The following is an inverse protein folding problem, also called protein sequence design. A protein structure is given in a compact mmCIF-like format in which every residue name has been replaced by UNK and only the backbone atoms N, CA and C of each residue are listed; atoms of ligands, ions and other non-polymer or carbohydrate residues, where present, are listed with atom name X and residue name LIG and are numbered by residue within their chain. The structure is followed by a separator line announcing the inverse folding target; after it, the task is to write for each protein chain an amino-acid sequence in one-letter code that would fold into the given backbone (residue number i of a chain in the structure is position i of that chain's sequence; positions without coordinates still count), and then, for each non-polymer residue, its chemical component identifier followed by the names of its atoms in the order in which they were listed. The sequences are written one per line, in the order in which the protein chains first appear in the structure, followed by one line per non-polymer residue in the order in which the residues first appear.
data_IF_996361527152
#
_entry.id   IF_996361527152
#
_cell.length_a   1.000
_cell.length_b   1.000
_cell.length_c   1.000
_cell.angle_alpha   90.00
_cell.angle_beta   90.00
_cell.angle_gamma   90.00
#
_symmetry.space_group_name_H-M   'P 1'
#
loop_
_entity.id
_entity.type
_entity.pdbx_description
1 polymer ?
#
# COMPACT_ATOMS: atom_id res chain seq x y z
N UNK A 1 -14.73 2.53 9.35
CA UNK A 1 -13.54 4.14 8.95
C UNK A 1 -12.15 3.04 8.89
N UNK A 2 -11.60 3.31 7.53
CA UNK A 2 -10.13 2.60 7.15
C UNK A 2 -8.80 4.12 6.87
N UNK A 3 -7.92 3.00 7.16
CA UNK A 3 -6.76 4.61 6.90
C UNK A 3 -6.13 4.20 5.31
N UNK A 4 -6.26 5.52 4.54
CA UNK A 4 -5.30 5.50 3.15
C UNK A 4 -3.98 5.82 4.10
N UNK A 5 -2.82 5.01 2.88
CA UNK A 5 -1.51 5.13 2.60
C UNK A 5 -0.80 5.16 1.42
N UNK A 6 -0.21 6.87 1.23
CA UNK A 6 0.63 6.85 -0.29
C UNK A 6 2.07 7.30 0.68
N UNK A 7 2.28 6.54 -0.85
CA UNK A 7 4.23 6.82 -0.99
C UNK A 7 4.39 8.18 -2.26
N UNK A 8 5.44 8.70 -1.57
CA UNK A 8 5.78 10.52 -1.81
C UNK A 8 6.86 10.08 -2.22
N UNK A 9 8.07 10.73 -3.27
CA UNK A 9 9.23 11.03 -3.35
C UNK A 9 9.85 12.51 -2.69
N UNK A 10 10.62 11.56 -1.66
CA UNK A 10 11.42 13.10 -0.98
C UNK A 10 12.11 14.15 -2.06
N UNK A 11 12.69 13.59 -3.11
CA UNK A 11 13.53 14.18 -3.81
C UNK A 11 12.57 15.22 -5.01
N UNK A 12 11.49 14.70 -5.37
CA UNK A 12 10.31 14.98 -6.00
C UNK A 12 9.11 15.88 -5.57
N UNK A 13 9.15 16.91 -4.43
CA UNK A 13 7.96 17.37 -4.01
C UNK A 13 6.88 17.67 -4.74
N UNK A 14 6.88 17.25 -6.02
CA UNK A 14 5.71 18.33 -6.76
C UNK A 14 4.89 17.13 -7.58
N UNK A 15 5.38 15.48 -7.40
CA UNK A 15 5.10 14.30 -7.71
C UNK A 15 3.78 13.94 -6.83
N UNK A 16 2.74 13.78 -8.09
CA UNK A 16 1.18 13.35 -7.20
C UNK A 16 1.75 12.12 -6.00
N UNK A 17 1.11 11.81 -4.86
CA UNK A 17 1.31 10.61 -3.81
C UNK A 17 0.76 9.49 -4.61
N UNK A 18 1.67 8.23 -4.64
CA UNK A 18 0.95 7.54 -5.19
C UNK A 18 0.07 6.58 -4.17
N UNK A 19 -1.15 6.36 -4.40
CA UNK A 19 -1.30 5.21 -3.16
C UNK A 19 -1.14 3.55 -3.12
N UNK A 20 -0.59 3.72 -2.05
CA UNK A 20 -0.06 2.59 -1.52
C UNK A 20 -1.42 0.82 -1.08
N UNK A 21 -3.02 1.50 -0.68
CA UNK A 21 -3.77 0.68 -0.26
C UNK A 21 -3.85 1.43 0.76
N UNK A 22 -4.99 0.87 1.86
CA UNK A 22 -5.89 1.02 2.79
C UNK A 22 -6.43 -0.12 3.90
N UNK A 23 -6.12 0.32 5.09
CA UNK A 23 -6.03 -0.62 6.47
C UNK A 23 -7.50 -0.20 6.72
N UNK A 24 -8.35 -1.32 7.11
CA UNK A 24 -9.55 -1.66 7.31
C UNK A 24 -9.84 -2.32 8.71
N UNK A 25 -10.81 -1.55 9.54
CA UNK A 25 -10.78 -2.19 11.13
C UNK A 25 -11.30 -3.73 10.53
N UNK A 26 -10.93 -4.63 11.03
CA UNK A 26 -10.97 -6.29 11.31
C UNK A 26 -11.22 -6.55 9.53
N UNK A 27 -10.53 -6.25 8.60
CA UNK A 27 -10.37 -6.85 7.69
C UNK A 27 -8.65 -7.11 7.37
N UNK A 28 -7.95 -7.66 6.56
CA UNK A 28 -6.39 -7.35 5.62
C UNK A 28 -6.36 -6.61 5.35
N UNK A 29 -5.28 -5.97 5.19
CA UNK A 29 -4.35 -4.68 4.70
C UNK A 29 -4.50 -4.97 3.02
N UNK A 30 -5.61 -4.09 2.48
CA UNK A 30 -5.89 -3.67 0.86
C UNK A 30 -4.85 -2.97 0.62
N UNK A 31 -3.71 -3.88 -0.37
CA UNK A 31 -3.13 -2.75 -1.59
C UNK A 31 -3.61 -2.38 -2.75
N UNK A 32 -3.34 -1.20 -3.06
CA UNK A 32 -3.22 -1.10 -4.60
C UNK A 32 -2.64 -1.64 -5.44
N UNK A 33 -3.12 -2.25 -6.80
CA UNK A 33 -2.13 -2.66 -7.80
C UNK A 33 -1.55 -1.54 -8.93
N UNK A 34 -0.53 -1.22 -8.10
CA UNK A 34 0.08 0.11 -9.10
C UNK A 34 0.25 -0.34 -10.57
N UNK A 35 -0.03 0.09 -11.07
CA UNK A 35 0.40 -0.23 -13.13
C UNK A 35 1.93 0.69 -13.28
N UNK A 36 2.56 -0.19 -14.03
CA UNK A 36 3.68 0.32 -14.45
C UNK A 36 3.86 2.17 -15.09
N UNK A 37 2.47 2.33 -15.56
CA UNK A 37 2.68 4.13 -16.05
C UNK A 37 1.70 4.74 -15.37
N UNK A 38 1.54 4.28 -13.94
CA UNK A 38 1.47 4.78 -13.00
C UNK A 38 2.89 4.96 -11.54
N UNK A 39 3.49 4.80 -12.06
CA UNK A 39 4.61 3.96 -11.39
C UNK A 39 6.12 5.14 -11.56
N UNK A 40 5.70 6.04 -10.90
CA UNK A 40 6.80 7.43 -11.56
C UNK A 40 8.34 6.44 -10.99
N UNK A 41 8.28 6.05 -9.88
CA UNK A 41 9.49 6.03 -8.88
C UNK A 41 10.33 4.94 -10.18
N UNK A 42 9.36 3.49 -10.25
CA UNK A 42 10.53 2.49 -10.99
C UNK A 42 9.67 2.09 -12.56
N UNK A 43 9.14 2.99 -12.78
CA UNK A 43 8.10 2.20 -14.27
C UNK A 43 7.62 0.86 -14.18
N UNK A 44 7.75 0.45 -13.38
CA UNK A 44 7.16 -1.15 -13.24
C UNK A 44 5.77 -1.90 -12.61
N UNK A 45 5.18 -2.41 -12.92
CA UNK A 45 3.94 -2.80 -11.92
C UNK A 45 4.33 -3.42 -10.72
N UNK A 46 3.82 -2.77 -9.21
CA UNK A 46 3.84 -3.80 -7.88
C UNK A 46 2.35 -4.21 -7.95
N UNK A 47 2.36 -5.60 -7.97
CA UNK A 47 1.05 -6.13 -7.66
C UNK A 47 1.35 -7.19 -6.75
N UNK A 48 2.54 -7.48 -5.88
CA UNK A 48 3.01 -7.99 -4.95
C UNK A 48 3.15 -7.47 -3.81
N UNK A 49 3.43 -7.82 -2.48
CA UNK A 49 3.45 -7.47 -1.50
C UNK A 49 5.72 -6.71 -0.83
N UNK A 50 6.10 -8.38 -2.07
CA UNK A 50 7.45 -8.10 -1.98
C UNK A 50 8.25 -6.54 -2.59
N UNK A 51 7.62 -6.38 -3.87
CA UNK A 51 7.91 -5.57 -4.69
C UNK A 51 7.48 -4.56 -4.38
N UNK A 52 6.15 -4.25 -3.57
CA UNK A 52 5.53 -2.83 -2.52
C UNK A 52 7.28 -2.60 -1.23
N UNK A 53 7.38 -3.89 -0.57
CA UNK A 53 8.52 -3.37 0.50
C UNK A 53 9.40 -3.02 -0.31
N UNK A 54 10.38 -3.59 -1.45
CA UNK A 54 11.67 -2.95 -2.04
C UNK A 54 11.12 -1.51 -2.53
N UNK A 55 9.95 -1.19 -3.01
CA UNK A 55 9.86 0.20 -3.34
C UNK A 55 9.57 1.46 -2.45
N UNK A 56 9.08 0.85 -0.74
CA UNK A 56 8.80 1.38 0.71
C UNK A 56 10.02 2.02 1.27
N UNK A 57 11.12 0.68 1.32
CA UNK A 57 12.65 0.80 1.32
C UNK A 57 13.13 1.51 0.87
N UNK A 58 12.93 2.08 -0.23
CA UNK A 58 14.18 3.02 -1.07
C UNK A 58 14.03 4.42 0.04
N UNK A 59 15.23 4.60 0.27
CA UNK A 59 15.63 5.71 1.46
C UNK A 59 14.78 7.18 0.27
N UNK A 60 14.44 7.04 -0.80
CA UNK A 60 14.15 8.35 -1.53
C UNK A 60 12.49 8.49 -1.59
N UNK A 61 11.91 7.41 -0.69
CA UNK A 61 10.30 7.06 -0.86
C UNK A 61 10.12 7.70 0.67
N UNK A 62 8.87 8.92 1.48
CA UNK A 62 8.08 8.51 2.51
C UNK A 62 6.67 7.88 2.41
N UNK A 63 6.38 7.53 3.54
CA UNK A 63 5.27 6.52 3.62
C UNK A 63 4.34 7.65 4.43
N UNK A 64 3.43 8.00 3.81
CA UNK A 64 2.44 8.89 4.86
C UNK A 64 0.62 8.51 4.80
N UNK A 65 0.34 8.64 5.42
CA UNK A 65 -0.68 8.40 6.04
C UNK A 65 -2.06 9.60 4.98
N UNK A 66 -3.21 9.25 5.25
CA UNK A 66 -4.26 9.99 4.43
C UNK A 66 -4.02 11.48 5.60
N UNK A 67 -3.89 11.45 6.76
CA UNK A 67 -3.70 12.31 7.83
C UNK A 67 -2.96 13.26 7.71
N UNK A 68 -1.80 13.16 6.95
CA UNK A 68 -0.30 13.54 6.48
C UNK A 68 0.56 12.85 7.42
N UNK A 69 0.76 12.20 8.39
CA UNK A 69 1.67 11.96 9.35
C UNK A 69 2.55 10.85 8.30
N UNK A 70 4.04 11.15 8.70
CA UNK A 70 4.71 10.35 8.28
C UNK A 70 5.27 9.08 9.14
N UNK A 71 5.25 8.45 8.15
CA UNK A 71 5.19 6.53 8.88
C UNK A 71 6.92 6.13 8.40
N UNK A 72 7.38 5.71 8.90
CA UNK A 72 8.85 4.57 8.54
C UNK A 72 7.88 3.53 8.14
N UNK A 73 9.30 2.85 7.22
CA UNK A 73 8.81 1.70 7.04
C UNK A 73 8.52 0.51 7.78
N UNK A 74 9.43 0.61 9.03
CA UNK A 74 9.27 -0.79 10.14
C UNK A 74 7.73 -0.49 10.94
N UNK A 75 7.50 0.47 11.12
CA UNK A 75 6.01 0.59 11.78
C UNK A 75 4.80 0.63 10.50
N UNK A 76 4.97 0.67 9.37
CA UNK A 76 4.41 -0.04 8.09
C UNK A 76 4.13 -1.47 8.03
N UNK A 77 5.26 -1.64 7.93
CA UNK A 77 5.36 -3.29 7.68
C UNK A 77 4.79 -4.56 8.79
N UNK A 78 5.09 -3.86 9.67
CA UNK A 78 4.36 -4.29 10.85
C UNK A 78 2.90 -4.26 11.17
N UNK A 79 2.69 -3.29 10.96
CA UNK A 79 0.76 -3.04 10.67
C UNK A 79 0.22 -3.94 9.43
N UNK A 80 1.01 -3.97 8.58
CA UNK A 80 0.24 -4.97 7.83
C UNK A 80 0.81 -6.00 7.86
N UNK A 81 1.78 -6.84 8.47
CA UNK A 81 1.52 -8.20 9.23
C UNK A 81 0.90 -8.33 10.50
N UNK A 82 0.40 -7.38 11.28
CA UNK A 82 -0.90 -7.54 12.00
C UNK A 82 -1.61 -7.54 11.88
N UNK A 83 -2.44 -6.96 10.49
CA UNK A 83 -3.73 -6.48 9.83
C UNK A 83 -3.71 -8.12 9.22
N UNK A 84 -2.80 -8.77 8.54
CA UNK A 84 -2.54 -9.62 7.63
C UNK A 84 -3.72 -11.35 9.08
N UNK A 85 -3.12 -11.09 9.86
CA UNK A 85 -4.15 -11.95 11.55
C UNK A 85 -5.44 -11.30 11.54
N UNK A 86 -5.97 -11.13 10.64
CA UNK A 86 -7.41 -10.06 10.33
C UNK A 86 -8.38 -11.37 9.33
N UNK A 87 -9.14 -12.47 10.40
CA UNK A 87 -9.85 -13.46 9.88
C UNK A 87 -10.95 -12.45 9.07
N UNK A 88 -11.68 -12.27 7.94
CA UNK A 88 -12.86 -11.46 7.83
C UNK A 88 -13.12 -12.78 6.69
N UNK A 89 -14.71 -13.07 6.64
CA UNK A 89 -15.14 -14.20 6.23
C UNK A 89 -15.14 -13.73 4.33
N UNK A 90 -14.99 -12.43 4.11
CA UNK A 90 -14.75 -11.79 3.01
C UNK A 90 -13.75 -11.45 2.26
N UNK A 91 -12.21 -11.55 3.16
CA UNK A 91 -11.39 -11.11 2.75
C UNK A 91 -10.86 -11.18 1.18
N UNK A 92 -11.60 -12.14 0.23
CA UNK A 92 -10.70 -12.29 -0.73
C UNK A 92 -12.45 -12.50 -2.03
N UNK A 93 -13.45 -12.12 -1.46
CA UNK A 93 -14.55 -12.53 -2.08
C UNK A 93 -14.83 -11.24 -3.33
N UNK A 94 -13.94 -10.00 -2.63
CA UNK A 94 -14.09 -9.45 -4.47
C UNK A 94 -13.06 -8.34 -3.83
N UNK A 95 -11.74 -9.41 -4.11
CA UNK A 95 -10.18 -8.34 -3.93
C UNK A 95 -9.60 -9.50 -4.64
N UNK A 96 -8.20 -9.41 -4.69
CA UNK A 96 -7.32 -10.16 -5.41
C UNK A 96 -6.32 -11.12 -4.33
N UNK A 97 -6.32 -12.48 -4.39
CA UNK A 97 -5.61 -12.57 -3.49
C UNK A 97 -3.95 -13.20 -4.12
N UNK A 98 -2.94 -12.18 -3.46
CA UNK A 98 -1.83 -12.68 -4.12
C UNK A 98 -0.67 -12.86 -2.94
N UNK A 99 -0.55 -14.43 -3.12
CA UNK A 99 0.23 -14.55 -1.80
C UNK A 99 0.07 -14.76 -0.28
N UNK A 100 -1.60 -14.57 -0.14
CA UNK A 100 -2.30 -14.11 0.84
C UNK A 100 -2.44 -13.08 1.47
N UNK A 101 -1.84 -11.98 0.67
CA UNK A 101 -2.66 -10.80 0.53
C UNK A 101 -3.72 -10.14 -0.30
N UNK A 102 -4.39 -9.12 0.09
CA UNK A 102 -5.51 -8.46 -0.74
C UNK A 102 -5.07 -7.35 -1.42
N UNK A 103 -5.24 -7.29 -3.05
CA UNK A 103 -5.11 -6.39 -4.12
C UNK A 103 -6.39 -6.02 -4.48
N UNK A 104 -6.48 -5.29 -5.11
CA UNK A 104 -7.57 -4.09 -5.36
C UNK A 104 -6.82 -3.12 -7.20
N UNK A 105 -7.59 -3.59 -8.03
CA UNK A 105 -7.15 -2.89 -9.31
C UNK A 105 -7.64 -1.28 -9.24
N UNK A 106 -9.04 -0.84 -8.75
CA UNK A 106 -9.54 -0.16 -9.32
C UNK A 106 -8.99 1.06 -7.75
N UNK A 107 -9.03 2.27 -7.68
CA UNK A 107 -9.02 3.41 -7.06
C UNK A 107 -9.89 3.44 -5.72
N UNK A 108 -9.61 3.57 -4.34
CA UNK A 108 -10.41 3.26 -3.46
C UNK A 108 -10.97 4.41 -3.31
N UNK A 109 -12.56 4.06 -3.37
CA UNK A 109 -13.89 5.20 -3.07
C UNK A 109 -13.70 5.20 -1.52
#
# INVERSE_FOLDING_TARGET
MGTNYYAISKKAKHDKPLHIGKSSMGWKFLFYKLKDYENYFTHETINTYEKWKKLLQDKNVSIVSEYNDDIDFDSFDKMVEIKQHCNNPDNFKYNLNVYGYRFSEDEFC
#
